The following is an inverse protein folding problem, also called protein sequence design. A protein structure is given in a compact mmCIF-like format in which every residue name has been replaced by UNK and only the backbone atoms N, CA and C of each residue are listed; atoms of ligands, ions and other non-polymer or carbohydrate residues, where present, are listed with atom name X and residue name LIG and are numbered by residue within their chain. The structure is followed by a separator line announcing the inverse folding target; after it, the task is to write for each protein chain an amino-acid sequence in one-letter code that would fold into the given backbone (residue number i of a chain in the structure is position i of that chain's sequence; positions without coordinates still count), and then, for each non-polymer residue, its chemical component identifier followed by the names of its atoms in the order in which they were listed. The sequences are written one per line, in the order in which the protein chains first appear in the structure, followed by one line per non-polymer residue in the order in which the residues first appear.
data_IF_530479238519
#
_entry.id   IF_530479238519
#
_cell.length_a   1.000
_cell.length_b   1.000
_cell.length_c   1.000
_cell.angle_alpha   90.00
_cell.angle_beta   90.00
_cell.angle_gamma   90.00
#
_symmetry.space_group_name_H-M   'P 1'
#
loop_
_entity.id
_entity.type
_entity.pdbx_description
1 polymer ?
#
# COMPACT_ATOMS: atom_id res chain seq x y z
N UNK A 1 -39.28 -7.75 19.45
CA UNK A 1 -37.69 -6.86 19.96
C UNK A 1 -37.08 -7.84 19.62
N UNK A 2 -36.02 -7.29 19.12
CA UNK A 2 -34.55 -8.49 18.67
C UNK A 2 -33.39 -7.96 19.11
N UNK A 3 -33.14 -8.89 20.28
CA UNK A 3 -32.07 -8.64 20.66
C UNK A 3 -30.57 -8.03 20.38
N UNK A 4 -29.96 -7.14 21.07
CA UNK A 4 -28.43 -6.74 20.59
C UNK A 4 -27.69 -7.82 19.98
N UNK A 5 -28.00 -8.92 20.31
CA UNK A 5 -26.56 -10.19 19.52
C UNK A 5 -27.31 -9.97 18.13
N UNK A 6 -28.37 -9.92 17.70
CA UNK A 6 -28.93 -10.14 16.30
C UNK A 6 -28.50 -8.82 15.44
N UNK A 7 -29.12 -7.84 16.23
CA UNK A 7 -28.95 -6.64 15.89
C UNK A 7 -26.93 -6.03 15.25
N UNK A 8 -26.38 -6.88 16.05
CA UNK A 8 -25.05 -6.74 15.52
C UNK A 8 -24.18 -7.63 14.39
N UNK A 9 -25.30 -8.35 14.49
CA UNK A 9 -25.37 -9.95 13.27
C UNK A 9 -25.15 -9.63 12.10
N UNK A 10 -26.33 -8.83 11.80
CA UNK A 10 -27.18 -8.12 10.78
C UNK A 10 -26.16 -7.35 10.46
N UNK A 11 -25.49 -6.12 11.35
CA UNK A 11 -24.56 -5.02 10.57
C UNK A 11 -23.53 -5.86 9.78
N UNK A 12 -22.56 -6.30 10.64
CA UNK A 12 -21.83 -7.23 10.09
C UNK A 12 -21.99 -8.34 8.51
N UNK A 13 -23.09 -8.85 8.41
CA UNK A 13 -23.33 -9.13 7.25
C UNK A 13 -23.92 -8.07 6.08
N UNK A 14 -24.92 -7.13 6.31
CA UNK A 14 -24.84 -6.10 5.74
C UNK A 14 -23.71 -5.52 4.62
N UNK A 15 -22.33 -5.58 5.76
CA UNK A 15 -20.93 -5.49 5.44
C UNK A 15 -20.26 -6.29 3.99
N UNK A 16 -20.27 -7.45 4.13
CA UNK A 16 -19.96 -8.38 3.34
C UNK A 16 -20.10 -9.01 1.95
N UNK A 17 -21.43 -7.98 1.23
CA UNK A 17 -21.68 -7.98 0.43
C UNK A 17 -22.34 -6.01 -0.18
N UNK A 18 -21.50 -6.15 -1.01
CA UNK A 18 -21.21 -4.27 -0.36
C UNK A 18 -22.49 -3.97 -1.66
N UNK A 19 -23.57 -3.41 -1.32
CA UNK A 19 -24.51 -3.01 -2.14
C UNK A 19 -25.63 -2.49 -1.22
N UNK A 20 -26.57 -1.14 -1.28
CA UNK A 20 -27.52 -0.59 -0.11
C UNK A 20 -29.21 -1.01 -0.79
N UNK A 21 -28.90 -1.88 -1.63
CA UNK A 21 -30.52 -2.26 -2.32
C UNK A 21 -30.87 -3.19 -1.60
N UNK A 22 -30.67 -4.17 -0.86
CA UNK A 22 -30.54 -5.59 0.21
C UNK A 22 -31.80 -5.11 1.66
N UNK A 23 -31.58 -3.21 1.76
CA UNK A 23 -32.53 -2.84 2.97
C UNK A 23 -33.70 -2.71 2.17
N UNK A 24 -34.52 -2.42 0.75
CA UNK A 24 -35.76 -2.42 0.05
C UNK A 24 -36.24 -3.70 -0.01
N UNK A 25 -35.79 -4.65 -0.05
CA UNK A 25 -36.68 -5.75 -0.39
C UNK A 25 -37.03 -6.54 1.04
N UNK A 26 -35.85 -6.68 1.84
CA UNK A 26 -36.33 -7.11 3.58
C UNK A 26 -37.31 -6.17 4.03
N UNK A 27 -37.32 -4.37 3.76
CA UNK A 27 -38.45 -3.95 4.39
C UNK A 27 -39.90 -4.15 4.15
N UNK A 28 -39.90 -4.79 2.71
CA UNK A 28 -41.09 -5.53 2.23
C UNK A 28 -41.72 -6.83 2.59
N UNK A 29 -40.70 -7.68 3.56
CA UNK A 29 -40.90 -9.01 3.56
C UNK A 29 -41.38 -9.12 5.35
N UNK A 30 -40.74 -8.28 6.07
CA UNK A 30 -40.62 -8.12 7.44
C UNK A 30 -41.89 -7.74 7.98
N UNK A 31 -42.52 -6.02 7.45
CA UNK A 31 -43.08 -5.22 8.15
C UNK A 31 -44.34 -5.56 7.34
N UNK A 32 -45.56 -6.12 7.94
CA UNK A 32 -46.77 -5.83 7.26
C UNK A 32 -46.99 -4.43 7.14
N UNK A 33 -47.44 -4.60 5.88
CA UNK A 33 -48.50 -3.47 5.32
C UNK A 33 -49.13 -2.47 6.36
N UNK A 34 -48.39 -1.15 6.45
CA UNK A 34 -49.09 0.35 6.87
C UNK A 34 -48.69 0.80 5.97
N UNK A 35 -50.31 1.24 5.99
CA UNK A 35 -50.26 2.42 4.47
C UNK A 35 -49.85 4.09 4.50
N UNK A 36 -49.12 4.24 5.23
CA UNK A 36 -48.58 5.83 5.55
C UNK A 36 -46.63 5.56 6.04
N UNK A 37 -46.24 5.30 4.49
CA UNK A 37 -44.77 5.49 4.31
C UNK A 37 -44.88 6.98 3.32
N UNK A 38 -45.15 7.63 4.01
CA UNK A 38 -45.29 9.17 3.76
C UNK A 38 -43.59 10.03 3.21
N UNK A 39 -42.72 9.70 2.30
CA UNK A 39 -41.83 10.00 2.32
C UNK A 39 -42.10 11.49 0.60
N UNK A 40 -43.07 12.03 0.92
CA UNK A 40 -42.93 13.05 0.26
C UNK A 40 -43.45 14.17 1.35
N UNK A 41 -42.34 15.27 1.62
CA UNK A 41 -42.94 16.75 1.23
C UNK A 41 -41.60 17.65 1.45
N UNK A 42 -41.95 18.92 0.86
CA UNK A 42 -40.72 19.62 0.93
C UNK A 42 -41.13 20.54 2.45
N UNK A 43 -40.16 21.03 3.04
CA UNK A 43 -40.52 21.89 4.30
C UNK A 43 -39.43 23.21 3.80
N UNK A 44 -40.12 24.02 3.95
CA UNK A 44 -39.18 25.50 3.74
C UNK A 44 -38.66 25.92 4.98
N UNK A 45 -37.30 25.90 5.58
CA UNK A 45 -36.76 26.38 6.92
C UNK A 45 -36.60 27.45 6.94
N UNK A 46 -37.04 28.21 8.38
CA UNK A 46 -36.68 29.19 8.91
C UNK A 46 -35.09 29.33 9.08
N UNK A 47 -34.23 30.21 8.87
CA UNK A 47 -32.83 30.27 9.13
C UNK A 47 -32.43 30.75 11.31
N UNK A 48 -33.39 31.75 11.63
CA UNK A 48 -33.29 32.19 12.94
C UNK A 48 -33.26 31.67 13.98
N UNK A 49 -33.86 30.18 14.00
CA UNK A 49 -34.23 29.07 15.34
C UNK A 49 -32.96 28.72 15.74
N UNK A 50 -31.68 28.60 15.18
CA UNK A 50 -30.66 27.40 15.82
C UNK A 50 -29.43 28.68 16.63
N UNK A 51 -29.90 27.71 17.64
CA UNK A 51 -28.65 27.62 18.64
C UNK A 51 -27.08 27.24 18.59
N UNK A 52 -25.86 27.59 19.31
CA UNK A 52 -25.20 27.58 18.73
C UNK A 52 -24.14 26.34 18.43
N UNK A 53 -24.67 25.17 17.88
CA UNK A 53 -24.91 23.83 17.65
C UNK A 53 -23.86 23.28 16.18
N UNK A 54 -25.28 24.69 15.37
CA UNK A 54 -25.23 24.85 14.19
C UNK A 54 -24.25 25.54 13.47
N UNK A 55 -23.45 26.60 14.37
CA UNK A 55 -22.21 27.10 13.89
C UNK A 55 -21.02 26.20 14.02
N UNK A 56 -20.91 25.57 15.44
CA UNK A 56 -20.06 24.64 15.14
C UNK A 56 -19.65 23.03 14.16
N UNK A 57 -20.74 22.96 13.93
CA UNK A 57 -20.83 22.03 12.29
C UNK A 57 -20.95 22.19 10.89
N UNK A 58 -21.26 23.96 11.07
CA UNK A 58 -20.84 24.33 9.92
C UNK A 58 -18.98 24.56 9.27
N UNK A 59 -18.90 24.98 11.00
CA UNK A 59 -17.18 24.90 10.79
C UNK A 59 -16.19 23.72 10.28
N UNK A 60 -16.80 22.61 10.85
CA UNK A 60 -16.50 21.30 10.71
C UNK A 60 -17.11 20.65 9.83
N UNK A 61 -17.80 20.58 9.26
CA UNK A 61 -18.44 20.15 7.71
C UNK A 61 -19.26 18.71 8.34
N UNK A 62 -19.62 18.78 9.48
CA UNK A 62 -20.45 17.46 9.82
C UNK A 62 -22.20 17.77 9.61
N UNK A 63 -23.05 16.79 9.12
CA UNK A 63 -23.87 17.15 8.99
C UNK A 63 -24.62 16.35 10.54
N UNK A 64 -25.30 17.15 11.25
CA UNK A 64 -26.37 16.97 12.17
C UNK A 64 -27.60 16.33 12.19
N UNK A 65 -28.27 15.27 12.65
CA UNK A 65 -29.56 15.19 12.56
C UNK A 65 -30.21 15.08 13.79
N UNK A 66 -30.98 15.85 14.26
CA UNK A 66 -31.34 16.36 15.39
C UNK A 66 -33.05 15.74 15.44
N UNK A 67 -33.23 14.73 16.30
CA UNK A 67 -34.73 14.44 16.24
C UNK A 67 -35.45 15.60 17.61
N UNK A 68 -36.03 15.85 17.23
CA UNK A 68 -36.50 16.61 18.59
C UNK A 68 -37.80 15.88 19.19
N UNK A 69 -37.06 15.80 20.81
CA UNK A 69 -37.89 15.03 21.57
C UNK A 69 -39.77 15.12 21.30
N UNK A 70 -40.37 16.00 20.52
CA UNK A 70 -41.72 16.26 20.35
C UNK A 70 -42.09 15.03 19.87
N UNK A 71 -40.87 14.30 18.58
CA UNK A 71 -41.94 13.22 17.97
C UNK A 71 -42.03 11.51 18.64
N UNK A 72 -40.89 11.72 19.84
CA UNK A 72 -40.94 10.60 20.61
C UNK A 72 -41.82 10.27 21.54
N UNK A 73 -42.04 11.41 22.27
CA UNK A 73 -42.82 11.32 23.47
C UNK A 73 -44.87 10.93 22.74
N UNK A 74 -44.99 11.14 21.58
CA UNK A 74 -46.65 11.20 20.91
C UNK A 74 -46.92 9.02 20.87
N UNK A 75 -45.54 8.57 20.91
CA UNK A 75 -45.17 6.98 20.85
C UNK A 75 -44.61 6.07 22.10
N UNK A 76 -45.01 6.63 22.77
CA UNK A 76 -45.18 5.76 24.15
C UNK A 76 -43.35 5.44 24.35
N UNK A 77 -42.79 5.70 24.22
CA UNK A 77 -41.52 5.27 24.16
C UNK A 77 -40.85 6.23 25.46
N UNK A 78 -40.07 5.10 26.60
CA UNK A 78 -39.64 5.97 27.95
C UNK A 78 -38.40 6.60 27.55
N UNK A 79 -37.89 8.15 27.96
CA UNK A 79 -37.16 8.80 28.09
C UNK A 79 -35.95 8.02 27.45
N UNK A 80 -35.33 7.95 26.52
CA UNK A 80 -33.98 7.78 26.52
C UNK A 80 -33.35 8.98 26.74
N UNK A 81 -32.75 9.06 27.32
CA UNK A 81 -31.64 9.84 28.61
C UNK A 81 -30.51 9.64 27.40
N UNK A 82 -30.12 10.96 26.73
CA UNK A 82 -29.16 10.89 25.76
C UNK A 82 -28.23 9.82 25.54
N UNK A 83 -28.96 9.68 23.74
CA UNK A 83 -28.12 8.72 23.48
C UNK A 83 -27.36 9.28 22.08
N UNK A 84 -26.07 9.59 22.25
CA UNK A 84 -25.26 10.68 21.69
C UNK A 84 -24.73 9.44 20.53
N UNK A 85 -25.00 9.47 19.18
CA UNK A 85 -24.28 9.05 18.44
C UNK A 85 -23.47 10.38 17.67
N UNK A 86 -22.29 9.72 17.89
CA UNK A 86 -20.76 10.45 17.32
C UNK A 86 -20.67 9.08 15.91
N UNK A 87 -21.91 9.54 15.10
CA UNK A 87 -21.47 9.25 13.38
C UNK A 87 -20.15 9.64 13.23
N UNK A 88 -18.99 8.75 13.08
CA UNK A 88 -17.78 8.95 12.67
C UNK A 88 -18.70 9.38 11.12
N UNK A 89 -17.70 10.16 10.46
CA UNK A 89 -17.75 9.92 9.23
C UNK A 89 -18.42 9.08 7.95
N UNK A 90 -19.35 9.84 7.09
CA UNK A 90 -19.68 9.17 5.88
C UNK A 90 -18.45 8.81 5.08
N UNK A 91 -18.56 7.58 4.37
CA UNK A 91 -17.45 7.34 3.97
C UNK A 91 -16.14 7.72 3.19
N UNK A 92 -15.47 8.34 4.10
CA UNK A 92 -13.81 8.75 3.96
C UNK A 92 -13.30 7.32 3.47
N UNK A 93 -12.67 7.75 2.80
CA UNK A 93 -11.58 6.20 2.58
C UNK A 93 -11.12 6.22 4.33
N UNK A 94 -11.08 4.55 4.67
CA UNK A 94 -10.25 4.14 5.84
C UNK A 94 -8.80 4.55 5.84
N UNK A 95 -8.24 5.98 6.13
CA UNK A 95 -6.84 5.92 5.58
C UNK A 95 -6.17 5.13 7.44
N UNK A 96 -6.33 4.00 6.50
CA UNK A 96 -5.19 2.97 7.29
C UNK A 96 -3.97 3.76 7.50
N UNK A 97 -3.12 4.56 8.25
CA UNK A 97 -1.77 4.45 8.86
C UNK A 97 -0.69 3.71 8.08
N UNK A 98 0.13 3.46 7.91
CA UNK A 98 1.34 2.94 7.64
C UNK A 98 2.01 2.90 8.58
N UNK A 99 1.88 2.53 9.95
CA UNK A 99 2.92 2.36 11.39
C UNK A 99 4.23 1.22 10.92
N UNK A 100 5.12 1.67 10.43
CA UNK A 100 6.11 1.05 10.12
C UNK A 100 7.32 1.81 11.17
N UNK A 101 7.96 0.80 11.71
CA UNK A 101 9.69 1.53 12.35
C UNK A 101 10.65 1.70 11.50
N UNK A 102 10.92 0.58 11.32
CA UNK A 102 12.28 0.08 10.02
C UNK A 102 11.77 0.20 8.67
N UNK A 103 12.72 0.39 7.61
CA UNK A 103 12.15 0.11 6.11
C UNK A 103 13.90 -0.11 5.50
N UNK A 104 14.09 -1.10 4.91
CA UNK A 104 14.96 -1.20 3.97
C UNK A 104 14.89 -0.21 2.49
N UNK A 105 15.19 0.24 1.90
CA UNK A 105 15.01 0.74 0.68
C UNK A 105 16.52 0.22 -0.15
N UNK A 106 16.12 -0.68 -1.57
CA UNK A 106 17.25 -0.86 -2.30
C UNK A 106 17.57 -0.13 -3.51
N UNK A 107 18.92 0.67 -3.56
CA UNK A 107 19.20 1.76 -4.86
C UNK A 107 18.27 2.21 -4.83
N UNK A 108 18.92 3.35 -3.38
CA UNK A 108 18.00 4.86 -2.83
C UNK A 108 18.88 5.90 -3.28
N UNK A 109 19.82 6.23 -3.82
CA UNK A 109 20.73 7.29 -4.47
C UNK A 109 19.94 7.88 -5.88
N UNK A 110 18.81 7.37 -6.13
CA UNK A 110 18.13 7.92 -7.34
C UNK A 110 16.65 7.72 -7.82
N UNK A 111 16.28 8.36 -8.40
CA UNK A 111 14.77 7.83 -8.95
C UNK A 111 13.74 7.43 -8.16
N UNK A 112 12.83 6.10 -8.49
CA UNK A 112 12.10 5.56 -7.26
C UNK A 112 12.65 5.27 -5.89
N UNK A 113 13.61 4.62 -5.72
CA UNK A 113 14.31 4.39 -4.79
C UNK A 113 14.56 5.83 -3.76
N UNK A 114 14.95 6.65 -4.25
CA UNK A 114 14.98 8.50 -3.61
C UNK A 114 13.84 9.07 -3.10
N UNK A 115 13.31 8.90 -4.02
CA UNK A 115 11.77 9.42 -3.72
C UNK A 115 11.32 8.62 -2.60
N UNK A 116 11.36 7.18 -2.76
CA UNK A 116 10.65 6.42 -1.48
C UNK A 116 11.11 6.99 -0.27
N UNK A 117 12.67 7.05 -0.23
CA UNK A 117 13.23 7.55 0.75
C UNK A 117 12.70 9.36 1.09
N UNK A 118 12.28 9.43 0.23
CA UNK A 118 11.77 11.22 0.47
C UNK A 118 10.64 11.32 1.17
N UNK A 119 9.58 10.38 0.88
CA UNK A 119 8.13 10.67 1.01
C UNK A 119 8.18 9.66 1.93
N UNK A 120 8.67 8.69 2.49
CA UNK A 120 8.37 7.56 3.51
C UNK A 120 8.80 8.66 5.12
N UNK A 121 10.15 9.51 4.88
CA UNK A 121 10.61 10.52 5.64
C UNK A 121 9.64 11.09 6.05
N UNK A 122 8.53 11.70 4.97
CA UNK A 122 7.49 12.89 5.25
C UNK A 122 6.38 12.60 5.56
N UNK A 123 5.87 11.06 5.92
CA UNK A 123 4.61 10.65 5.76
C UNK A 123 4.10 11.32 7.50
N UNK A 124 3.04 11.26 7.47
CA UNK A 124 2.39 11.69 9.46
C UNK A 124 2.83 10.98 10.10
N UNK A 125 3.16 9.29 10.26
CA UNK A 125 3.79 8.72 10.95
C UNK A 125 5.18 8.05 10.29
N UNK A 126 5.86 8.76 10.03
CA UNK A 126 7.44 8.09 9.23
C UNK A 126 8.05 7.44 10.15
N UNK A 127 8.56 6.81 9.41
CA UNK A 127 9.53 5.40 9.88
C UNK A 127 10.65 5.55 10.94
N UNK A 128 10.84 5.11 11.89
CA UNK A 128 11.40 5.34 13.06
C UNK A 128 13.33 5.04 11.81
N UNK A 129 13.19 4.10 11.44
CA UNK A 129 14.68 3.80 10.34
C UNK A 129 14.07 3.82 9.09
N UNK A 130 14.94 4.57 7.87
CA UNK A 130 15.59 4.07 6.95
C UNK A 130 16.44 3.88 6.25
N UNK A 131 16.80 2.93 5.83
CA UNK A 131 18.29 2.12 5.59
C UNK A 131 18.24 2.18 4.19
N UNK A 132 18.39 3.48 3.57
CA UNK A 132 18.82 3.83 1.97
C UNK A 132 19.65 3.26 1.56
N UNK A 133 19.64 2.21 0.75
CA UNK A 133 20.55 1.69 0.28
C UNK A 133 21.35 2.33 -1.44
N UNK A 134 22.91 2.34 -1.37
CA UNK A 134 23.71 2.64 -2.43
C UNK A 134 24.72 1.91 -3.38
N UNK A 135 25.28 2.25 -4.25
CA UNK A 135 26.10 1.02 -4.92
C UNK A 135 27.83 2.45 -4.75
N UNK A 136 27.63 3.34 -5.58
CA UNK A 136 28.36 4.13 -5.61
C UNK A 136 28.21 5.26 -4.85
N UNK A 137 29.62 5.83 -3.41
CA UNK A 137 29.55 6.64 -2.69
C UNK A 137 29.44 8.16 -3.50
N UNK A 138 29.85 8.29 -4.86
CA UNK A 138 29.87 9.23 -5.92
C UNK A 138 28.91 9.86 -6.04
N UNK A 139 27.56 9.34 -5.86
CA UNK A 139 25.91 9.37 -6.26
C UNK A 139 25.04 9.87 -5.22
N UNK A 140 25.68 10.46 -3.85
CA UNK A 140 25.43 10.33 -2.77
C UNK A 140 24.33 11.68 -2.52
N UNK A 141 24.54 12.39 -3.38
CA UNK A 141 24.38 14.08 -3.20
C UNK A 141 22.77 14.33 -3.29
N UNK A 142 21.85 14.07 -3.52
CA UNK A 142 20.43 13.99 -3.45
C UNK A 142 19.90 13.03 -2.45
N UNK A 143 20.26 11.93 -1.73
CA UNK A 143 20.04 10.81 -0.87
C UNK A 143 20.74 11.45 0.44
N UNK A 144 21.54 12.42 0.39
CA UNK A 144 22.10 13.23 1.48
C UNK A 144 21.58 14.70 1.76
N UNK A 145 21.02 15.30 0.62
CA UNK A 145 20.07 16.20 1.38
C UNK A 145 18.58 15.70 1.84
N UNK A 146 18.26 14.81 1.46
CA UNK A 146 17.20 13.97 2.04
C UNK A 146 17.17 13.28 3.74
N UNK A 147 18.09 12.93 3.45
CA UNK A 147 18.55 12.57 5.11
C UNK A 147 18.79 13.74 5.83
N UNK A 148 19.18 14.80 5.59
CA UNK A 148 20.22 16.01 6.19
C UNK A 148 18.66 17.10 6.44
N UNK A 149 17.86 16.91 5.44
CA UNK A 149 16.34 17.45 5.77
C UNK A 149 14.98 17.01 6.72
N UNK A 150 15.27 15.44 7.07
CA UNK A 150 14.63 14.63 7.86
C UNK A 150 14.71 14.71 9.22
N UNK A 151 13.79 15.21 9.86
CA UNK A 151 13.46 15.55 11.46
C UNK A 151 13.53 14.52 12.09
N UNK A 152 12.16 13.54 11.70
CA UNK A 152 11.69 12.03 12.84
C UNK A 152 12.47 11.05 11.98
N UNK A 153 12.73 10.78 11.18
CA UNK A 153 13.22 9.55 10.79
C UNK A 153 14.89 9.97 10.46
N UNK A 154 15.12 8.58 11.20
CA UNK A 154 16.67 8.67 11.36
C UNK A 154 17.04 7.75 9.48
N UNK A 155 17.67 8.45 8.65
CA UNK A 155 18.25 8.12 6.99
C UNK A 155 19.02 7.42 7.49
N UNK A 156 19.48 5.94 7.35
CA UNK A 156 21.16 5.43 7.10
C UNK A 156 21.56 4.80 5.77
N UNK A 157 22.34 5.80 5.54
CA UNK A 157 22.98 5.43 3.99
C UNK A 157 23.97 3.96 4.04
N UNK A 158 23.32 3.20 3.44
CA UNK A 158 24.28 2.04 3.71
C UNK A 158 24.74 1.78 2.29
N UNK A 159 26.00 1.04 1.90
CA UNK A 159 26.80 0.37 1.00
C UNK A 159 26.57 -0.96 0.95
N UNK A 160 25.61 -1.06 -0.50
CA UNK A 160 25.23 -2.75 -1.15
C UNK A 160 25.02 -2.60 -2.35
N UNK A 161 25.63 -3.79 -3.13
CA UNK A 161 25.51 -3.75 -4.27
C UNK A 161 24.44 -5.28 -4.01
N UNK A 162 23.19 -5.10 -4.77
CA UNK A 162 22.58 -6.65 -4.43
C UNK A 162 23.03 -7.72 -4.97
N UNK A 163 24.21 -7.84 -5.99
CA UNK A 163 25.08 -9.03 -6.31
C UNK A 163 26.02 -8.95 -5.49
N UNK A 164 26.22 -8.90 -4.56
CA UNK A 164 27.51 -8.91 -3.82
C UNK A 164 27.55 -9.72 -2.62
N UNK A 165 26.96 -10.75 -2.10
CA UNK A 165 26.50 -12.00 -0.80
C UNK A 165 27.01 -10.65 0.41
N UNK A 166 28.57 -10.52 0.51
CA UNK A 166 29.04 -9.88 1.63
C UNK A 166 28.37 -8.26 1.76
N UNK A 167 28.52 -7.78 0.71
CA UNK A 167 27.50 -6.88 1.25
C UNK A 167 26.47 -6.17 1.36
N UNK A 168 25.44 -7.15 0.99
CA UNK A 168 24.01 -7.69 1.52
C UNK A 168 23.95 -8.45 3.06
N UNK A 169 25.06 -9.00 3.55
CA UNK A 169 25.61 -9.44 5.11
C UNK A 169 26.04 -8.20 6.18
N UNK A 170 26.43 -7.24 5.26
CA UNK A 170 27.25 -5.80 6.05
C UNK A 170 25.55 -5.39 6.24
N UNK A 171 25.14 -5.28 5.17
CA UNK A 171 23.80 -4.77 5.69
C UNK A 171 22.60 -5.05 6.46
N UNK A 172 22.99 -6.53 6.63
CA UNK A 172 21.92 -7.27 7.83
C UNK A 172 22.39 -6.85 9.35
N UNK A 173 23.47 -7.10 8.89
CA UNK A 173 24.20 -6.56 10.58
C UNK A 173 24.04 -4.99 11.41
N UNK A 174 24.21 -4.37 10.42
CA UNK A 174 23.82 -2.88 10.60
C UNK A 174 22.35 -2.31 10.85
N UNK A 175 21.36 -3.39 10.32
CA UNK A 175 19.89 -3.46 10.87
C UNK A 175 20.06 -3.39 12.18
N UNK A 176 20.18 -4.97 11.92
CA UNK A 176 20.45 -5.94 13.64
C UNK A 176 21.20 -5.07 15.03
N UNK A 177 22.59 -4.73 14.67
CA UNK A 177 23.15 -3.42 15.79
C UNK A 177 22.11 -2.32 15.93
N UNK A 178 21.66 -1.75 14.57
CA UNK A 178 20.72 -0.52 14.69
C UNK A 178 19.36 -0.94 15.56
N UNK A 179 19.12 -1.98 15.51
CA UNK A 179 17.13 -2.09 15.58
C UNK A 179 16.93 -3.11 16.63
N UNK A 180 18.20 -4.05 17.00
CA UNK A 180 17.72 -5.10 17.71
C UNK A 180 17.13 -6.46 17.25
N UNK A 181 15.93 -6.81 18.49
CA UNK A 181 15.25 -8.11 18.18
C UNK A 181 13.96 -7.26 17.85
N UNK A 182 14.12 -5.87 17.21
CA UNK A 182 12.29 -5.25 16.97
C UNK A 182 12.49 -5.75 15.19
N UNK A 183 13.51 -5.85 14.49
CA UNK A 183 13.47 -6.50 13.27
C UNK A 183 13.39 -5.90 12.05
N UNK A 184 12.93 -6.46 10.53
CA UNK A 184 12.79 -5.43 9.97
C UNK A 184 11.39 -5.38 9.31
N UNK A 185 10.13 -4.21 9.35
CA UNK A 185 8.98 -3.91 8.91
C UNK A 185 8.68 -4.36 7.39
N UNK A 186 9.33 -3.93 6.72
CA UNK A 186 9.47 -3.24 5.49
C UNK A 186 10.75 -3.65 4.63
N UNK A 187 11.08 -4.39 4.05
CA UNK A 187 11.98 -4.23 2.76
C UNK A 187 10.96 -4.19 1.74
N UNK A 188 11.70 -2.79 0.92
CA UNK A 188 11.45 -2.32 -0.63
C UNK A 188 12.71 -2.63 -1.72
N UNK A 189 12.74 -3.83 -2.47
CA UNK A 189 13.51 -4.43 -3.21
C UNK A 189 12.82 -3.18 -4.70
N UNK A 190 13.51 -2.46 -4.38
CA UNK A 190 13.69 -1.33 -5.97
C UNK A 190 14.64 -1.32 -6.71
N UNK A 191 16.27 -1.73 -6.36
CA UNK A 191 17.21 -1.56 -6.60
C UNK A 191 17.34 -3.00 -8.37
N UNK A 192 17.47 -2.52 -9.30
CA UNK A 192 17.25 -2.93 -10.42
C UNK A 192 17.97 -1.89 -11.80
N UNK A 193 18.19 -2.49 -12.69
CA UNK A 193 19.01 -2.15 -13.66
C UNK A 193 18.31 -2.58 -15.26
N UNK A 194 18.65 -2.06 -16.43
CA UNK A 194 18.04 -1.75 -17.80
C UNK A 194 18.89 -1.69 -18.78
N UNK A 195 18.58 -2.40 -19.84
CA UNK A 195 19.65 -2.12 -21.09
C UNK A 195 18.56 -2.09 -22.08
N UNK A 196 18.78 -1.33 -22.96
CA UNK A 196 17.67 -1.47 -24.36
C UNK A 196 17.79 -2.30 -25.25
N UNK A 197 18.25 -3.59 -25.36
CA UNK A 197 18.26 -4.95 -26.04
C UNK A 197 17.51 -5.83 -26.28
N UNK A 198 17.44 -6.33 -27.61
CA UNK A 198 16.22 -7.14 -27.96
C UNK A 198 17.38 -7.95 -29.08
N UNK A 199 16.04 -9.50 -29.39
CA UNK A 199 16.71 -10.15 -30.60
C UNK A 199 16.57 -9.76 -32.02
N UNK A 200 17.86 -9.56 -32.69
CA UNK A 200 18.76 -10.33 -32.20
C UNK A 200 20.21 -10.08 -31.71
N UNK A 201 20.06 -8.40 -31.44
CA UNK A 201 21.48 -8.20 -30.83
C UNK A 201 21.43 -8.23 -29.26
N UNK A 202 20.94 -9.20 -28.17
CA UNK A 202 20.87 -9.56 -27.16
C UNK A 202 22.39 -10.43 -26.86
N UNK A 203 23.06 -10.33 -25.94
CA UNK A 203 24.16 -11.18 -25.93
C UNK A 203 24.01 -11.59 -24.24
N UNK A 204 24.95 -13.09 -24.28
CA UNK A 204 24.77 -13.48 -23.23
C UNK A 204 24.53 -13.03 -22.18
N UNK A 205 25.79 -12.01 -21.89
CA UNK A 205 26.22 -10.99 -20.85
C UNK A 205 25.15 -9.88 -20.46
N UNK A 206 24.30 -9.48 -21.93
CA UNK A 206 22.88 -8.46 -21.07
C UNK A 206 21.95 -9.49 -20.75
N UNK A 207 21.77 -10.72 -21.27
CA UNK A 207 20.74 -11.58 -20.19
C UNK A 207 21.28 -11.73 -18.80
N UNK A 208 22.88 -12.06 -18.49
CA UNK A 208 22.92 -12.60 -17.12
C UNK A 208 23.06 -10.98 -15.97
N UNK A 209 23.64 -9.89 -16.80
CA UNK A 209 23.46 -8.86 -15.99
C UNK A 209 21.80 -8.44 -15.81
N UNK A 210 20.74 -8.60 -16.67
CA UNK A 210 19.41 -8.33 -16.01
C UNK A 210 18.84 -9.11 -15.20
N UNK A 211 19.59 -10.47 -15.65
CA UNK A 211 19.15 -11.86 -14.07
C UNK A 211 20.40 -11.69 -12.97
N UNK A 212 21.03 -11.46 -12.82
CA UNK A 212 21.55 -10.85 -11.71
C UNK A 212 21.15 -9.58 -10.85
N UNK A 213 21.08 -8.37 -11.20
CA UNK A 213 20.61 -7.36 -10.90
C UNK A 213 19.02 -7.83 -10.33
N UNK A 214 18.04 -8.13 -11.01
CA UNK A 214 16.60 -7.98 -11.36
C UNK A 214 15.90 -9.48 -10.51
N UNK A 215 16.23 -9.91 -10.60
CA UNK A 215 15.72 -11.25 -10.08
C UNK A 215 16.79 -11.96 -8.94
N UNK A 216 18.23 -12.20 -8.92
CA UNK A 216 18.97 -13.23 -8.20
C UNK A 216 19.46 -12.02 -7.09
N UNK A 217 19.65 -10.55 -7.26
CA UNK A 217 19.69 -9.66 -6.54
C UNK A 217 18.67 -9.54 -5.26
N UNK A 218 17.39 -9.50 -5.75
CA UNK A 218 16.00 -9.33 -4.57
C UNK A 218 16.47 -10.34 -3.96
N UNK A 219 16.13 -11.84 -4.49
CA UNK A 219 16.17 -13.23 -3.97
C UNK A 219 17.41 -13.22 -2.81
N UNK A 220 18.48 -12.95 -3.31
CA UNK A 220 19.63 -12.76 -1.90
C UNK A 220 19.77 -11.95 -1.10
N UNK A 221 18.45 -10.79 -1.26
CA UNK A 221 18.51 -9.70 -0.53
C UNK A 221 17.34 -10.06 0.90
N UNK A 222 16.34 -10.97 0.16
CA UNK A 222 14.74 -11.37 0.49
C UNK A 222 15.84 -12.61 1.86
N UNK A 223 16.35 -13.27 1.08
CA UNK A 223 17.00 -14.24 1.43
C UNK A 223 17.96 -13.90 3.55
N UNK A 224 18.78 -13.30 3.22
CA UNK A 224 19.57 -12.28 4.13
C UNK A 224 18.78 -11.56 4.99
N UNK A 225 18.03 -11.02 4.46
CA UNK A 225 16.54 -10.27 5.86
C UNK A 225 15.81 -10.77 6.09
N UNK A 226 15.52 -11.95 6.04
CA UNK A 226 14.66 -12.81 6.51
C UNK A 226 14.26 -12.94 7.99
N UNK A 227 15.59 -13.31 8.43
CA UNK A 227 15.76 -13.57 9.93
C UNK A 227 15.21 -12.09 10.71
N UNK A 228 15.78 -10.83 9.94
CA UNK A 228 14.98 -9.50 10.71
C UNK A 228 13.83 -9.60 10.54
N UNK A 229 12.87 -10.05 9.18
CA UNK A 229 11.49 -9.81 8.77
C UNK A 229 10.91 -11.01 9.88
N UNK A 230 10.99 -11.98 10.07
CA UNK A 230 10.71 -12.47 11.05
C UNK A 230 10.77 -12.50 12.43
N UNK A 231 11.83 -11.50 12.63
CA UNK A 231 11.67 -10.83 14.02
C UNK A 231 10.90 -9.76 14.39
N UNK A 232 10.20 -9.43 13.19
CA UNK A 232 9.57 -8.52 13.36
C UNK A 232 7.96 -8.58 13.22
N UNK A 233 7.34 -9.93 12.27
CA UNK A 233 6.62 -10.64 12.26
C UNK A 233 6.34 -11.35 14.00
N UNK A 234 7.24 -11.94 14.32
CA UNK A 234 6.85 -12.52 15.30
C UNK A 234 6.43 -11.69 16.44
N UNK A 235 6.31 -10.35 16.59
CA UNK A 235 6.22 -9.38 17.49
C UNK A 235 4.80 -9.29 17.58
N UNK A 236 3.78 -9.38 16.70
CA UNK A 236 2.54 -8.80 16.84
C UNK A 236 1.64 -10.33 15.95
N UNK A 237 0.78 -11.17 16.66
CA UNK A 237 0.01 -12.23 16.05
C UNK A 237 -1.44 -11.28 15.52
N UNK A 238 -1.18 -10.67 14.06
CA UNK A 238 -2.11 -9.95 13.53
C UNK A 238 -1.92 -10.83 12.15
N UNK A 239 -3.22 -10.02 11.61
CA UNK A 239 -2.71 -10.09 9.82
C UNK A 239 -1.83 -10.16 9.12
N UNK A 240 -1.52 -10.67 7.87
CA UNK A 240 -0.64 -10.17 7.43
C UNK A 240 -0.48 -8.07 6.61
N UNK A 241 -0.14 -7.92 6.74
CA UNK A 241 0.41 -6.03 6.61
C UNK A 241 1.69 -5.69 6.54
N UNK A 242 1.52 -4.44 5.58
CA UNK A 242 2.96 -3.92 5.69
C UNK A 242 3.76 -3.03 6.83
N UNK A 243 2.91 -2.88 8.01
CA UNK A 243 3.14 -2.66 9.08
C UNK A 243 3.66 -3.37 9.94
N UNK A 244 3.54 -5.17 9.44
CA UNK A 244 3.76 -5.89 10.77
C UNK A 244 5.12 -6.73 10.37
N UNK A 245 5.45 -7.13 8.93
CA UNK A 245 6.48 -7.44 8.19
C UNK A 245 5.99 -7.59 6.65
N UNK A 246 6.71 -7.38 5.76
CA UNK A 246 6.90 -7.67 4.35
C UNK A 246 7.49 -6.98 3.32
N UNK A 247 7.72 -7.54 2.62
CA UNK A 247 8.53 -7.97 1.22
C UNK A 247 8.06 -6.83 -0.23
N UNK A 248 8.21 -5.91 -0.33
CA UNK A 248 7.72 -5.00 -1.59
C UNK A 248 8.67 -5.52 -2.72
N UNK A 249 8.33 -5.52 -3.85
CA UNK A 249 9.26 -6.12 -4.80
C UNK A 249 8.86 -4.78 -6.07
N UNK A 250 9.79 -3.78 -6.67
CA UNK A 250 9.44 -3.17 -7.70
C UNK A 250 9.65 -3.62 -8.91
N UNK A 251 8.52 -4.19 -9.63
CA UNK A 251 8.26 -4.98 -10.41
C UNK A 251 8.29 -4.32 -11.66
N UNK A 252 7.69 -4.59 -12.74
CA UNK A 252 7.25 -3.96 -13.91
C UNK A 252 5.99 -4.94 -14.82
N UNK A 253 5.19 -3.92 -15.27
CA UNK A 253 4.20 -4.83 -16.25
C UNK A 253 4.81 -5.41 -17.44
N UNK A 254 6.10 -5.22 -17.83
CA UNK A 254 6.97 -5.38 -18.99
C UNK A 254 7.21 -7.09 -18.28
N UNK A 255 7.29 -7.24 -16.91
CA UNK A 255 7.33 -8.95 -16.71
C UNK A 255 6.54 -9.53 -16.14
N UNK A 256 5.09 -9.40 -16.82
CA UNK A 256 3.57 -9.87 -17.28
C UNK A 256 3.70 -10.91 -18.41
N UNK A 257 3.76 -11.95 -18.72
CA UNK A 257 3.68 -13.00 -19.55
C UNK A 257 2.24 -12.46 -20.62
N UNK A 258 1.06 -12.07 -19.82
CA UNK A 258 -0.22 -12.10 -20.15
C UNK A 258 -0.39 -11.07 -20.80
N UNK A 259 0.31 -9.68 -20.40
CA UNK A 259 0.02 -8.31 -21.10
C UNK A 259 0.76 -8.53 -22.09
N UNK A 260 2.02 -9.48 -22.28
CA UNK A 260 2.52 -8.96 -23.74
C UNK A 260 1.19 -9.65 -25.16
N UNK A 261 0.37 -10.21 -25.25
CA UNK A 261 -0.30 -10.19 -26.01
C UNK A 261 -1.25 -8.65 -26.22
N UNK A 262 -0.89 -7.40 -25.72
CA UNK A 262 -1.35 -6.53 -26.17
C UNK A 262 -0.78 -6.13 -27.50
N UNK A 263 -1.24 -5.77 -28.54
CA UNK A 263 -0.74 -5.48 -29.64
C UNK A 263 0.16 -4.04 -29.54
N UNK A 264 -0.55 -3.26 -29.13
CA UNK A 264 0.59 -1.63 -28.28
C UNK A 264 1.73 -1.72 -27.63
N UNK A 265 1.95 -2.86 -26.95
CA UNK A 265 3.00 -3.07 -26.21
C UNK A 265 3.82 -4.07 -27.22
N UNK A 266 3.59 -4.75 -28.27
CA UNK A 266 3.81 -5.65 -29.30
C UNK A 266 4.63 -4.81 -30.52
N UNK A 267 4.29 -3.71 -30.98
CA UNK A 267 4.20 -2.94 -31.64
C UNK A 267 5.46 -1.71 -31.33
N UNK A 268 5.63 -1.54 -30.15
CA UNK A 268 6.33 -0.13 -29.71
C UNK A 268 7.88 -0.91 -29.61
N UNK A 269 8.75 -0.05 -29.54
CA UNK A 269 10.15 0.29 -29.18
C UNK A 269 10.36 -0.68 -27.98
N UNK A 270 9.49 -1.77 -26.72
CA UNK A 270 9.66 -1.93 -26.08
C UNK A 270 9.59 -3.71 -26.44
N UNK A 271 9.46 -4.17 -27.15
CA UNK A 271 10.17 -5.48 -27.50
C UNK A 271 11.62 -5.11 -27.49
N UNK A 272 12.36 -4.27 -27.63
CA UNK A 272 14.10 -3.88 -27.18
C UNK A 272 14.27 -4.17 -25.88
N UNK A 273 13.59 -5.36 -24.77
CA UNK A 273 13.40 -5.00 -23.65
C UNK A 273 14.50 -6.44 -22.70
N UNK A 274 13.89 -7.21 -23.64
CA UNK A 274 14.05 -8.83 -24.03
C UNK A 274 14.51 -9.46 -22.20
N UNK A 275 16.03 -9.20 -22.10
CA UNK A 275 16.33 -9.78 -20.70
C UNK A 275 16.11 -8.96 -19.45
N UNK A 276 15.10 -7.69 -19.57
CA UNK A 276 14.39 -7.28 -18.81
C UNK A 276 13.21 -7.82 -18.10
N UNK A 277 12.49 -8.03 -19.19
CA UNK A 277 11.16 -8.44 -19.37
C UNK A 277 11.69 -10.07 -18.73
N UNK A 278 12.35 -10.44 -19.37
CA UNK A 278 12.53 -12.49 -18.53
C UNK A 278 12.93 -12.20 -17.08
N UNK A 279 13.93 -11.27 -17.12
CA UNK A 279 14.12 -11.33 -15.55
C UNK A 279 13.05 -10.38 -14.35
N UNK A 280 12.15 -9.80 -15.00
CA UNK A 280 10.97 -9.09 -14.48
C UNK A 280 10.31 -10.07 -14.22
N UNK A 281 9.56 -11.26 -15.14
CA UNK A 281 8.91 -12.45 -14.69
C UNK A 281 9.40 -13.19 -14.29
N UNK A 282 11.33 -13.59 -14.20
CA UNK A 282 11.82 -14.11 -13.15
C UNK A 282 11.75 -14.05 -11.35
N UNK A 283 11.58 -12.52 -11.37
CA UNK A 283 11.32 -12.07 -10.27
C UNK A 283 10.05 -12.41 -9.74
N UNK A 284 9.01 -11.91 -10.43
CA UNK A 284 7.47 -12.33 -10.27
C UNK A 284 7.47 -13.64 -10.24
N UNK A 285 8.27 -14.88 -10.44
CA UNK A 285 7.89 -16.29 -9.82
C UNK A 285 8.45 -16.21 -8.71
N UNK A 286 9.75 -16.52 -8.25
CA UNK A 286 10.51 -16.38 -7.50
C UNK A 286 9.58 -15.74 -6.13
N UNK A 287 9.44 -14.56 -6.43
CA UNK A 287 9.06 -14.06 -5.22
C UNK A 287 7.01 -14.52 -4.91
N UNK A 288 6.69 -14.87 -5.78
CA UNK A 288 5.46 -15.68 -5.36
C UNK A 288 6.03 -17.22 -4.86
N UNK A 289 6.81 -17.87 -5.10
CA UNK A 289 7.46 -19.03 -4.74
C UNK A 289 7.74 -18.86 -3.21
N UNK A 290 9.10 -17.55 -2.96
CA UNK A 290 8.98 -17.25 -1.97
C UNK A 290 7.49 -16.69 -0.55
N UNK A 291 6.86 -16.34 -1.53
CA UNK A 291 5.21 -15.91 -0.36
C UNK A 291 4.76 -16.85 0.45
N UNK A 292 4.54 -18.21 -0.60
CA UNK A 292 3.80 -19.32 0.21
C UNK A 292 5.06 -19.92 0.87
N UNK A 293 6.14 -19.97 1.06
CA UNK A 293 6.97 -20.16 1.80
C UNK A 293 7.36 -19.40 3.05
N UNK A 294 6.83 -18.29 3.25
CA UNK A 294 7.05 -17.53 4.20
C UNK A 294 5.23 -17.31 5.06
N UNK A 295 4.51 -17.90 4.18
CA UNK A 295 3.47 -17.47 5.00
C UNK A 295 2.76 -18.31 5.79
N UNK A 296 3.05 -18.76 6.58
CA UNK A 296 3.07 -19.59 8.16
C UNK A 296 3.84 -18.49 9.11
N UNK A 297 4.72 -17.98 8.43
CA UNK A 297 5.41 -17.04 9.45
C UNK A 297 4.51 -15.41 9.67
N UNK A 298 3.53 -14.85 8.38
CA UNK A 298 3.08 -14.14 8.23
C UNK A 298 3.14 -12.76 7.89
N UNK A 299 4.83 -13.19 7.08
CA UNK A 299 5.22 -11.89 6.21
C UNK A 299 4.12 -11.72 4.69
N UNK A 300 4.09 -10.92 4.79
CA UNK A 300 3.46 -10.39 3.62
C UNK A 300 4.13 -10.42 2.16
N UNK A 301 4.24 -10.75 1.19
CA UNK A 301 5.32 -10.49 -0.06
C UNK A 301 4.47 -9.84 -1.10
N UNK A 302 4.33 -9.21 -1.84
CA UNK A 302 4.28 -8.80 -3.21
C UNK A 302 4.81 -8.01 -4.41
N UNK A 303 4.23 -7.84 -5.09
CA UNK A 303 5.19 -7.44 -6.82
C UNK A 303 4.30 -6.28 -7.00
N UNK A 304 4.82 -4.95 -7.15
CA UNK A 304 4.21 -4.00 -7.74
C UNK A 304 4.81 -3.35 -8.62
N UNK A 305 4.02 -3.13 -9.78
CA UNK A 305 4.27 -1.99 -10.72
C UNK A 305 4.18 -0.70 -10.49
N UNK A 306 5.09 -0.17 -10.77
CA UNK A 306 5.22 1.80 -9.92
C UNK A 306 4.56 2.39 -11.26
N UNK A 307 4.35 1.77 -12.88
CA UNK A 307 3.98 2.24 -13.76
C UNK A 307 5.25 2.78 -14.45
N UNK A 308 5.06 3.95 -15.89
CA UNK A 308 6.24 3.88 -16.35
C UNK A 308 6.78 5.55 -16.17
N UNK A 309 7.55 5.68 -15.33
CA UNK A 309 8.14 6.95 -14.05
C UNK A 309 9.44 7.17 -15.39
N UNK A 310 8.86 8.97 -15.33
CA UNK A 310 10.47 9.14 -15.74
C UNK A 310 11.78 9.60 -14.59
N UNK A 311 12.52 8.29 -15.12
CA UNK A 311 13.73 8.07 -14.46
C UNK A 311 14.76 8.22 -15.55
N UNK A 312 15.69 8.32 -15.25
CA UNK A 312 17.22 7.71 -16.29
C UNK A 312 16.65 6.64 -16.70
N UNK A 313 16.12 5.28 -16.04
CA UNK A 313 15.66 4.37 -16.94
C UNK A 313 14.63 4.58 -17.71
N UNK A 314 13.21 5.43 -17.22
CA UNK A 314 12.28 5.47 -17.95
C UNK A 314 12.06 6.61 -19.02
N UNK A 315 13.54 6.98 -18.75
CA UNK A 315 13.25 8.47 -19.42
C UNK A 315 12.08 9.54 -20.27
N UNK A 316 12.59 10.77 -20.49
CA UNK A 316 11.21 11.67 -20.82
C UNK A 316 10.26 11.30 -21.43
N UNK A 317 10.11 10.16 -22.02
CA UNK A 317 9.00 9.50 -22.80
C UNK A 317 8.51 9.09 -21.57
N UNK A 318 8.54 8.79 -20.71
CA UNK A 318 7.31 7.80 -19.46
C UNK A 318 6.50 9.27 -19.39
N UNK A 319 4.91 8.39 -18.65
CA UNK A 319 3.76 9.84 -18.67
C UNK A 319 3.85 9.98 -17.26
N UNK A 320 4.49 8.90 -16.55
CA UNK A 320 4.45 9.30 -15.02
C UNK A 320 5.31 10.17 -14.20
N UNK A 321 5.54 11.07 -13.51
CA UNK A 321 5.67 11.65 -12.27
C UNK A 321 6.97 10.70 -11.47
N UNK A 322 7.92 11.10 -10.89
CA UNK A 322 8.30 9.83 -9.42
C UNK A 322 7.91 10.16 -8.52
N UNK A 323 7.23 11.70 -8.41
CA UNK A 323 6.47 11.72 -6.81
C UNK A 323 4.94 10.90 -6.94
N UNK A 324 4.38 11.82 -8.55
CA UNK A 324 3.04 10.85 -8.33
C UNK A 324 3.13 9.06 -8.14
N UNK A 325 3.83 8.47 -8.78
CA UNK A 325 4.04 7.18 -8.68
C UNK A 325 3.91 7.13 -7.02
N UNK A 326 5.40 6.92 -6.31
CA UNK A 326 5.72 6.97 -4.86
C UNK A 326 4.65 7.22 -4.51
N UNK A 327 3.77 8.57 -4.75
CA UNK A 327 2.68 8.78 -3.83
C UNK A 327 1.64 7.69 -4.10
N UNK A 328 0.98 7.47 -4.68
CA UNK A 328 0.13 5.76 -5.26
C UNK A 328 0.51 4.87 -4.06
N UNK A 329 1.94 4.48 -4.75
CA UNK A 329 2.02 3.25 -4.10
C UNK A 329 2.21 3.57 -2.43
N UNK A 330 2.53 4.70 -1.83
CA UNK A 330 2.04 4.65 -0.42
C UNK A 330 1.02 4.43 0.08
N UNK A 331 -0.09 5.41 -0.62
CA UNK A 331 -1.14 5.35 -0.37
C UNK A 331 -2.05 3.51 -0.38
N UNK A 332 -1.31 2.95 -1.31
CA UNK A 332 -1.94 1.80 -1.46
C UNK A 332 -1.24 0.81 -0.08
N UNK A 333 0.34 0.79 0.30
CA UNK A 333 0.57 0.21 1.17
C UNK A 333 -0.53 -0.16 2.39
N UNK A 334 -1.06 0.81 3.33
CA UNK A 334 -2.02 0.73 3.99
C UNK A 334 -3.39 -0.49 3.74
N UNK A 335 -3.02 -0.72 2.63
CA UNK A 335 -4.35 -1.64 2.19
C UNK A 335 -3.68 -2.52 1.81
N UNK A 336 -3.08 -2.85 1.26
CA UNK A 336 -2.44 -4.86 1.50
C UNK A 336 -2.43 -5.02 2.64
N UNK A 337 -3.02 -6.83 2.35
CA UNK A 337 -3.36 -7.83 3.69
C UNK A 337 -2.79 -9.14 2.62
N UNK A 338 -3.41 -10.28 3.15
CA UNK A 338 -3.55 -11.17 2.91
C UNK A 338 -4.01 -11.60 1.38
N UNK A 339 -5.35 -10.96 0.84
CA UNK A 339 -5.70 -11.48 -0.06
C UNK A 339 -4.66 -11.03 -1.38
N UNK A 340 -3.86 -9.75 -1.00
CA UNK A 340 -2.71 -9.27 -1.85
C UNK A 340 -1.72 -9.94 -1.90
N UNK A 341 -1.54 -11.11 -0.63
CA UNK A 341 0.00 -12.26 -0.58
C UNK A 341 0.22 -12.89 -2.32
N UNK A 342 1.84 -13.06 -2.11
CA UNK A 342 1.60 -13.35 -3.43
C UNK A 342 1.21 -12.53 -4.57
N UNK A 343 0.90 -11.76 -5.05
CA UNK A 343 -0.02 -11.12 -6.45
C UNK A 343 1.30 -9.89 -6.86
N UNK A 344 0.85 -9.99 -7.93
CA UNK A 344 1.75 -9.01 -8.87
C UNK A 344 0.48 -7.95 -9.03
N UNK A 345 0.51 -6.78 -8.52
CA UNK A 345 0.12 -5.20 -8.30
C UNK A 345 0.75 -4.13 -9.22
N UNK A 346 -0.75 -3.55 -9.61
CA UNK A 346 -0.02 -1.73 -10.06
C UNK A 346 0.09 -1.05 -9.11
N UNK A 347 0.47 0.00 -8.89
CA UNK A 347 0.24 1.29 -8.12
C UNK A 347 -0.13 1.76 -7.38
N UNK A 348 -1.71 1.28 -7.61
CA UNK A 348 -2.58 1.65 -7.12
C UNK A 348 -3.59 0.29 -6.24
N UNK A 349 -2.96 -0.71 -5.89
CA UNK A 349 -3.14 -2.10 -5.76
C UNK A 349 -4.22 -2.82 -6.75
N UNK A 350 -4.51 -2.72 -7.58
CA UNK A 350 -4.96 -3.48 -8.72
C UNK A 350 -4.14 -4.97 -9.06
N UNK A 351 -5.07 -5.57 -8.92
CA UNK A 351 -4.33 -7.18 -9.60
C UNK A 351 -3.73 -7.21 -10.98
N UNK A 352 -2.73 -6.88 -11.60
CA UNK A 352 -2.11 -7.71 -13.06
C UNK A 352 -1.72 -8.92 -13.19
N UNK A 353 -2.38 -8.84 -14.59
CA UNK A 353 -2.31 -10.64 -14.43
C UNK A 353 -0.34 -10.98 -14.73
N UNK A 354 -0.30 -12.30 -13.95
CA UNK A 354 1.38 -12.66 -14.60
C UNK A 354 1.98 -12.76 -15.53
#
# INVERSE_FOLDING_TARGET
MLSLAEFWRLYFYCQKDGFVDCCWEWCQSVVKPCEECLCREYLEFDPDSLKPVTKWASKHRKQLFVLSNEALSSRGVPEIRWMFFLFGSLPGEIVRNMEVESVLVTGANRGIGLEFVRQLSQLPQPPRYIFASYRDPNTLQALEKVRDASKETQIVLVKMDVTKKNEIEAVRNIIENTFGDKGLNLLINNAGAFKWLGFPEITEEDLLFHFSNNAVGPIMVVKEMLPLLQKSAAREASDMRISRAAVVNISALLGSITELNDRQMMMSHSIKAMGYRMSKAALNMAMRVIAYTVKDQGILVVNICPGWVKTDMGSERAHLEVEESISSMLKTFPLLNESHHAALLDRNGKTVPF
#
